data_IF_873864763672
#
_entry.id   IF_873864763672
#
_cell.length_a   1.000
_cell.length_b   1.000
_cell.length_c   1.000
_cell.angle_alpha   90.00
_cell.angle_beta   90.00
_cell.angle_gamma   90.00
#
_symmetry.space_group_name_H-M   'P 1'
#
loop_
_entity.id
_entity.type
_entity.pdbx_description
1 polymer ?
#
# COMPACT_ATOMS: atom_id res chain seq x y z
N UNK A 1 -1.57 -28.56 -54.32
CA UNK A 1 -2.44 -28.39 -52.98
C UNK A 1 -1.27 -29.26 -52.05
N UNK A 2 -0.51 -28.55 -51.51
CA UNK A 2 0.45 -30.04 -50.36
C UNK A 2 0.85 -28.91 -49.82
N UNK A 3 0.89 -27.56 -49.77
CA UNK A 3 1.22 -26.97 -48.30
C UNK A 3 0.53 -26.88 -47.48
N UNK A 4 -1.11 -26.81 -47.33
CA UNK A 4 -1.93 -26.17 -46.48
C UNK A 4 -1.57 -27.73 -45.47
N UNK A 5 -1.89 -28.68 -45.91
CA UNK A 5 -1.63 -30.19 -44.99
C UNK A 5 -0.15 -30.18 -43.97
N UNK A 6 0.56 -29.48 -44.25
CA UNK A 6 1.90 -29.42 -43.63
C UNK A 6 1.32 -27.94 -42.71
N UNK A 7 0.40 -26.93 -42.63
CA UNK A 7 0.60 -26.18 -41.52
C UNK A 7 -0.23 -26.18 -40.60
N UNK A 8 -1.44 -27.67 -40.82
CA UNK A 8 -2.02 -28.21 -39.56
C UNK A 8 -1.23 -28.70 -38.48
N UNK A 9 -0.35 -29.70 -38.71
CA UNK A 9 0.46 -30.04 -37.59
C UNK A 9 1.69 -29.26 -36.68
N UNK A 10 2.18 -27.99 -37.74
CA UNK A 10 2.88 -26.99 -37.68
C UNK A 10 2.02 -25.84 -36.31
N UNK A 11 1.10 -25.70 -36.52
CA UNK A 11 0.26 -25.06 -35.69
C UNK A 11 -0.35 -25.84 -34.49
N UNK A 12 -0.55 -26.80 -34.44
CA UNK A 12 -0.65 -28.00 -32.98
C UNK A 12 0.73 -28.08 -32.70
N UNK A 13 1.67 -27.73 -33.22
CA UNK A 13 3.52 -28.11 -32.42
C UNK A 13 3.60 -27.03 -31.27
N UNK A 14 3.17 -25.48 -31.92
CA UNK A 14 3.22 -24.50 -31.94
C UNK A 14 2.42 -24.35 -30.65
N UNK A 15 1.00 -24.60 -30.62
CA UNK A 15 -0.30 -24.23 -29.47
C UNK A 15 0.74 -25.62 -28.39
N UNK A 16 0.89 -26.72 -28.70
CA UNK A 16 1.63 -27.40 -27.69
C UNK A 16 2.92 -26.78 -26.78
N UNK A 17 3.61 -26.55 -28.02
CA UNK A 17 4.78 -25.41 -27.05
C UNK A 17 4.30 -24.40 -26.20
N UNK A 18 3.95 -23.88 -26.87
CA UNK A 18 3.20 -22.14 -25.71
C UNK A 18 2.68 -22.83 -24.39
N UNK A 19 1.66 -23.81 -24.80
CA UNK A 19 1.10 -24.32 -23.20
C UNK A 19 2.16 -25.25 -22.35
N UNK A 20 2.93 -26.03 -22.82
CA UNK A 20 4.11 -26.43 -22.07
C UNK A 20 4.72 -25.36 -21.38
N UNK A 21 5.14 -24.28 -21.80
CA UNK A 21 5.97 -22.97 -21.57
C UNK A 21 5.03 -22.29 -20.34
N UNK A 22 3.61 -22.31 -20.67
CA UNK A 22 2.56 -21.80 -19.83
C UNK A 22 3.00 -22.40 -18.41
N UNK A 23 2.38 -24.08 -18.87
CA UNK A 23 2.36 -24.94 -17.68
C UNK A 23 3.85 -24.76 -16.63
N UNK A 24 5.56 -24.34 -17.33
CA UNK A 24 6.33 -24.91 -16.58
C UNK A 24 6.60 -22.95 -15.83
N UNK A 25 6.39 -22.34 -16.55
CA UNK A 25 6.51 -20.40 -15.81
C UNK A 25 5.28 -20.37 -14.75
N UNK A 26 3.83 -21.20 -14.70
CA UNK A 26 3.05 -21.17 -13.51
C UNK A 26 3.54 -21.90 -12.17
N UNK A 27 4.75 -22.73 -12.64
CA UNK A 27 4.62 -23.84 -11.71
C UNK A 27 5.77 -23.16 -10.34
N UNK A 28 6.49 -22.42 -11.61
CA UNK A 28 7.54 -21.68 -10.52
C UNK A 28 6.58 -20.81 -9.23
N UNK A 29 6.50 -20.50 -8.24
CA UNK A 29 5.68 -19.22 -7.43
C UNK A 29 7.11 -18.31 -7.92
N UNK A 30 6.49 -17.07 -7.76
CA UNK A 30 7.24 -16.11 -8.15
C UNK A 30 7.83 -15.73 -6.88
N UNK A 31 9.36 -15.56 -7.04
CA UNK A 31 10.33 -15.27 -5.80
C UNK A 31 10.02 -14.16 -5.51
N UNK A 32 9.11 -13.97 -4.37
CA UNK A 32 8.41 -13.20 -3.35
C UNK A 32 9.03 -13.54 -1.89
N UNK A 33 10.18 -14.51 -2.36
CA UNK A 33 10.27 -15.20 -0.77
C UNK A 33 11.26 -14.11 0.00
N UNK A 34 12.04 -13.72 -0.80
CA UNK A 34 13.42 -12.98 0.13
C UNK A 34 12.57 -11.71 0.82
N UNK A 35 11.60 -11.42 0.88
CA UNK A 35 11.31 -10.29 2.02
C UNK A 35 9.62 -11.06 2.37
N UNK A 36 9.59 -12.14 3.08
CA UNK A 36 8.13 -12.57 4.18
C UNK A 36 7.85 -11.81 5.18
N UNK A 37 7.58 -10.85 5.04
CA UNK A 37 6.85 -10.16 6.49
C UNK A 37 5.67 -11.54 6.97
N UNK A 38 6.11 -11.43 8.41
CA UNK A 38 5.37 -12.71 8.88
C UNK A 38 3.85 -12.26 8.83
N UNK A 39 2.73 -13.20 8.49
CA UNK A 39 1.20 -12.71 7.99
C UNK A 39 0.44 -12.03 8.92
N UNK A 40 1.46 -12.41 10.22
CA UNK A 40 0.22 -11.53 12.12
C UNK A 40 0.74 -10.59 12.35
N UNK A 41 2.09 -9.50 11.27
CA UNK A 41 2.57 -8.47 11.68
C UNK A 41 1.79 -7.25 11.76
N UNK A 42 0.68 -7.57 10.26
CA UNK A 42 0.16 -6.22 10.31
C UNK A 42 -1.49 -6.83 11.08
N UNK A 43 -1.77 -7.73 11.75
CA UNK A 43 -2.90 -8.26 12.38
C UNK A 43 -2.57 -7.64 13.88
N UNK A 44 -1.26 -7.25 14.27
CA UNK A 44 -0.94 -7.05 15.74
C UNK A 44 -0.96 -5.97 15.51
N UNK A 45 -0.79 -4.97 14.74
CA UNK A 45 -0.90 -3.46 14.55
C UNK A 45 -1.80 -2.85 14.30
N UNK A 46 -2.86 -3.65 13.26
CA UNK A 46 -4.30 -3.70 13.26
C UNK A 46 -5.14 -3.63 14.53
N UNK A 47 -4.79 -4.41 15.16
CA UNK A 47 -5.67 -4.08 16.71
C UNK A 47 -4.95 -3.20 17.48
N UNK A 48 -3.95 -2.83 17.56
CA UNK A 48 -3.48 -1.82 18.04
C UNK A 48 -4.23 -0.78 17.98
N UNK A 49 -4.14 -0.51 16.28
CA UNK A 49 -4.89 0.72 15.77
C UNK A 49 -5.93 0.96 16.05
N UNK A 50 -6.96 -0.18 16.64
CA UNK A 50 -8.35 -0.58 17.19
C UNK A 50 -8.36 0.36 18.08
N UNK A 51 -7.56 -0.45 18.61
CA UNK A 51 -8.06 -0.04 20.00
C UNK A 51 -7.71 1.37 20.77
N UNK A 52 -6.59 2.29 20.06
CA UNK A 52 -6.31 3.66 19.89
C UNK A 52 -7.46 4.30 19.05
N UNK A 53 -8.03 3.98 18.43
CA UNK A 53 -9.08 4.64 17.51
C UNK A 53 -10.29 4.82 18.36
N UNK A 54 -10.76 3.66 19.33
CA UNK A 54 -11.33 3.74 20.14
C UNK A 54 -11.27 4.54 21.85
N UNK A 55 -9.56 4.49 21.98
CA UNK A 55 -9.33 5.54 22.98
C UNK A 55 -9.97 6.60 22.40
N UNK A 56 -8.97 7.26 21.30
CA UNK A 56 -9.66 8.84 20.82
C UNK A 56 -10.95 9.32 20.94
N UNK A 57 -11.64 8.24 20.32
CA UNK A 57 -13.24 8.52 20.38
C UNK A 57 -13.82 8.69 21.90
N UNK A 58 -13.44 7.69 22.94
CA UNK A 58 -13.78 7.61 23.66
C UNK A 58 -13.33 9.35 24.85
N UNK A 59 -12.04 9.57 24.59
CA UNK A 59 -11.46 11.04 24.71
C UNK A 59 -10.82 11.64 23.58
N UNK A 60 -11.71 12.49 23.44
CA UNK A 60 -11.36 13.31 22.18
C UNK A 60 -10.59 14.30 22.76
N UNK A 61 -9.47 15.01 22.01
CA UNK A 61 -9.29 16.32 22.04
C UNK A 61 -9.76 17.52 22.34
N UNK A 62 -9.79 18.37 23.75
CA UNK A 62 -10.56 19.20 23.78
C UNK A 62 -10.28 20.23 22.94
N UNK A 63 -9.18 20.71 22.60
CA UNK A 63 -8.71 21.91 21.39
C UNK A 63 -8.24 21.09 20.44
N UNK A 64 -7.16 22.23 19.29
CA UNK A 64 -6.73 21.99 18.58
C UNK A 64 -4.88 21.78 19.01
N UNK A 65 -4.27 22.18 19.58
CA UNK A 65 -3.35 22.15 20.30
C UNK A 65 -2.94 21.06 21.03
N UNK A 66 -3.97 20.14 22.06
CA UNK A 66 -4.23 18.83 22.64
C UNK A 66 -3.88 17.94 21.67
N UNK A 67 -4.85 18.36 20.36
CA UNK A 67 -5.01 17.27 19.09
C UNK A 67 -3.35 17.30 18.08
N UNK A 68 -2.60 18.63 17.96
CA UNK A 68 -1.25 19.00 17.42
C UNK A 68 -0.33 17.82 18.36
N UNK A 69 -0.54 18.46 19.86
CA UNK A 69 0.28 17.55 20.78
C UNK A 69 0.14 15.56 20.23
N UNK A 70 -0.74 15.54 20.85
CA UNK A 70 -1.21 14.06 20.54
C UNK A 70 -0.94 13.17 19.10
N UNK A 71 -1.35 14.03 18.14
CA UNK A 71 -0.41 13.68 17.00
C UNK A 71 1.15 13.76 16.69
N UNK A 72 1.60 14.55 17.63
CA UNK A 72 2.89 14.58 17.55
C UNK A 72 3.86 13.57 17.99
N UNK A 73 3.65 12.83 18.85
CA UNK A 73 3.87 11.68 19.62
C UNK A 73 4.25 10.49 18.61
N UNK A 74 3.89 10.49 17.37
CA UNK A 74 3.97 9.44 16.39
C UNK A 74 3.52 9.93 15.15
N UNK A 75 3.27 9.17 14.16
CA UNK A 75 2.22 9.41 12.79
C UNK A 75 0.87 10.20 12.64
N UNK A 76 -0.07 9.89 13.66
CA UNK A 76 -0.91 10.70 14.60
C UNK A 76 -1.41 9.54 15.60
N UNK A 77 -2.13 10.53 16.28
CA UNK A 77 -3.18 10.00 17.94
C UNK A 77 -3.52 8.25 17.64
N UNK A 78 -3.72 7.88 16.35
CA UNK A 78 -4.40 6.48 16.25
C UNK A 78 -3.54 5.16 15.74
N UNK A 79 -2.66 6.01 14.95
CA UNK A 79 -1.38 5.09 14.11
C UNK A 79 -0.21 4.97 15.23
N UNK A 80 0.23 5.81 16.12
CA UNK A 80 1.66 6.09 16.70
C UNK A 80 2.61 5.62 15.38
N UNK A 81 3.46 4.84 15.98
CA UNK A 81 4.16 4.88 14.72
C UNK A 81 4.51 3.42 14.02
N UNK A 82 3.54 3.03 13.69
CA UNK A 82 3.03 1.87 13.01
C UNK A 82 3.95 2.34 11.93
N UNK A 83 4.80 1.00 11.15
CA UNK A 83 5.61 1.16 9.99
C UNK A 83 6.26 2.55 9.88
N UNK A 84 6.43 3.30 10.87
CA UNK A 84 7.18 4.74 10.01
C UNK A 84 8.28 4.66 9.68
N UNK A 85 9.40 3.35 9.62
CA UNK A 85 10.48 3.13 9.32
C UNK A 85 10.07 3.15 8.00
N UNK A 86 9.03 2.24 7.47
CA UNK A 86 8.60 1.44 6.44
C UNK A 86 8.07 2.74 5.41
N UNK A 87 7.86 4.37 6.16
CA UNK A 87 7.05 5.31 4.98
C UNK A 87 8.07 6.12 3.89
N UNK A 88 8.14 5.92 2.66
CA UNK A 88 8.45 6.80 1.98
C UNK A 88 8.72 8.26 2.11
N UNK A 89 9.12 9.07 2.60
CA UNK A 89 8.46 10.38 2.82
C UNK A 89 9.66 11.43 1.56
N UNK A 90 8.24 11.70 0.61
CA UNK A 90 8.70 12.89 -0.41
C UNK A 90 9.11 14.19 0.09
N UNK A 91 10.68 14.14 0.23
CA UNK A 91 11.33 15.92 0.15
C UNK A 91 9.97 17.12 0.05
N UNK A 92 8.90 16.25 -0.97
CA UNK A 92 8.04 17.56 -1.74
C UNK A 92 6.82 17.99 -0.61
N UNK A 93 6.61 17.52 0.60
CA UNK A 93 5.15 17.58 1.35
C UNK A 93 5.48 18.94 1.53
N UNK A 94 4.74 19.86 -0.14
CA UNK A 94 4.38 21.37 0.59
C UNK A 94 3.97 21.64 2.46
N UNK A 95 4.10 21.81 2.53
CA UNK A 95 3.77 22.43 3.97
C UNK A 95 2.43 22.55 4.05
N UNK A 96 0.85 21.73 4.81
CA UNK A 96 0.09 21.97 4.35
C UNK A 96 -0.58 23.43 5.22
N UNK A 97 0.56 24.13 5.75
CA UNK A 97 0.06 25.09 6.70
C UNK A 97 0.12 26.26 5.71
N UNK A 98 0.72 25.85 4.28
CA UNK A 98 0.95 27.09 3.69
C UNK A 98 -0.42 27.06 2.45
N UNK A 99 -1.08 26.26 2.35
CA UNK A 99 -2.01 25.69 1.62
C UNK A 99 -3.56 25.79 2.38
N UNK A 100 -3.35 25.98 3.72
CA UNK A 100 -4.10 26.50 4.54
C UNK A 100 -4.71 28.05 4.72
N UNK A 101 -3.21 28.66 4.78
CA UNK A 101 -2.97 30.01 4.91
C UNK A 101 -3.86 30.73 3.35
N UNK A 102 -3.15 30.44 2.28
CA UNK A 102 -3.64 30.90 1.18
C UNK A 102 -4.96 30.57 0.77
N UNK A 103 -5.92 29.58 1.51
CA UNK A 103 -6.77 29.23 1.28
C UNK A 103 -7.56 30.46 2.15
N UNK A 104 -7.78 30.73 3.18
CA UNK A 104 -8.16 31.25 4.22
C UNK A 104 -8.04 32.93 4.08
N UNK A 105 -6.71 33.05 3.36
CA UNK A 105 -6.75 34.69 2.53
C UNK A 105 -7.93 34.76 1.67
N UNK A 106 -8.06 33.70 0.89
CA UNK A 106 -9.11 33.45 -0.66
C UNK A 106 -9.75 33.69 -0.42
N UNK A 107 -10.54 33.21 0.75
CA UNK A 107 -11.80 33.28 0.94
C UNK A 107 -12.05 35.06 2.06
N UNK A 108 -11.19 35.42 2.39
CA UNK A 108 -11.35 36.58 3.71
C UNK A 108 -10.96 38.33 2.81
N UNK A 109 -10.40 37.82 1.67
CA UNK A 109 -10.69 39.10 0.53
C UNK A 109 -11.87 38.77 -0.10
#
# INVERSE_FOLDING_TARGET
MRFINILRPVRVLIVAFICTILFVTNSLPALADTYRSQPTEGEAQLKETYRNSERTLQNPPKDLKEAAKRSNEGLNEVQGDADIDKMEYSEKGVAIKDKIEKALEKVTK
#
